data_IF_893997760251
#
_entry.id   IF_893997760251
#
_cell.length_a   1.000
_cell.length_b   1.000
_cell.length_c   1.000
_cell.angle_alpha   90.00
_cell.angle_beta   90.00
_cell.angle_gamma   90.00
#
_symmetry.space_group_name_H-M   'P 1'
#
loop_
_entity.id
_entity.type
_entity.pdbx_description
1 polymer ?
#
# COMPACT_ATOMS: atom_id res chain seq x y z
N UNK A 1 -25.32 -11.95 8.39
CA UNK A 1 -23.82 -12.43 8.03
C UNK A 1 -24.08 -11.51 6.26
N UNK A 2 -23.13 -10.70 6.39
CA UNK A 2 -22.25 -9.72 4.84
C UNK A 2 -22.16 -10.74 3.93
N UNK A 3 -22.14 -10.19 2.90
CA UNK A 3 -22.09 -10.57 1.74
C UNK A 3 -20.45 -11.37 1.31
N UNK A 4 -20.10 -12.29 0.92
CA UNK A 4 -19.00 -12.81 0.40
C UNK A 4 -18.09 -12.02 -0.86
N UNK A 5 -17.12 -11.94 -0.57
CA UNK A 5 -16.45 -11.43 -2.07
C UNK A 5 -15.09 -12.15 -1.49
N UNK A 6 -14.86 -13.09 -3.42
CA UNK A 6 -13.95 -13.90 -3.94
C UNK A 6 -12.94 -13.61 -4.29
N UNK A 7 -11.17 -13.48 -3.85
CA UNK A 7 -10.35 -12.82 -4.85
C UNK A 7 -9.57 -14.54 -5.33
N UNK A 8 -9.73 -14.47 -6.37
CA UNK A 8 -9.06 -15.72 -7.75
C UNK A 8 -7.61 -15.13 -8.49
N UNK A 9 -6.49 -15.76 -8.18
CA UNK A 9 -5.12 -16.13 -8.92
C UNK A 9 -4.64 -17.54 -9.01
N UNK A 10 -3.81 -16.85 -10.30
CA UNK A 10 -3.13 -18.10 -10.90
C UNK A 10 -1.13 -18.02 -9.94
N UNK A 11 -0.37 -18.75 -10.07
CA UNK A 11 0.50 -18.74 -9.64
C UNK A 11 1.63 -19.84 -10.20
N UNK A 12 2.13 -19.30 -11.60
CA UNK A 12 3.30 -20.40 -12.43
C UNK A 12 4.67 -20.11 -11.77
N UNK A 13 4.84 -21.28 -11.93
CA UNK A 13 6.70 -21.51 -11.19
C UNK A 13 7.51 -21.62 -12.38
N UNK A 14 8.37 -20.88 -12.74
CA UNK A 14 8.68 -20.62 -14.29
C UNK A 14 10.43 -21.14 -13.97
N UNK A 15 11.10 -21.06 -12.66
CA UNK A 15 12.43 -21.51 -12.35
C UNK A 15 12.89 -23.06 -12.45
N UNK A 16 12.10 -23.77 -13.10
CA UNK A 16 12.21 -25.11 -12.99
C UNK A 16 13.99 -25.82 -14.09
N UNK A 17 13.76 -24.90 -14.72
CA UNK A 17 15.19 -25.22 -15.48
C UNK A 17 14.42 -26.97 -16.18
N UNK A 18 16.19 -27.59 -16.16
CA UNK A 18 15.77 -28.74 -17.14
C UNK A 18 16.00 -29.80 -16.13
N UNK A 19 16.64 -29.25 -14.68
CA UNK A 19 16.55 -30.43 -13.57
C UNK A 19 15.35 -30.35 -12.37
N UNK A 20 14.67 -29.12 -12.67
CA UNK A 20 13.50 -28.99 -11.76
C UNK A 20 14.20 -29.21 -10.40
N UNK A 21 12.92 -30.12 -9.23
CA UNK A 21 13.58 -29.98 -7.89
C UNK A 21 14.94 -31.32 -7.69
N UNK A 22 15.27 -31.54 -8.39
CA UNK A 22 16.31 -33.08 -8.16
C UNK A 22 17.75 -32.54 -7.04
N UNK A 23 17.60 -31.43 -6.89
CA UNK A 23 18.21 -30.79 -5.74
C UNK A 23 17.70 -29.55 -5.11
N UNK A 24 17.79 -28.81 -3.95
CA UNK A 24 17.77 -27.93 -3.43
C UNK A 24 18.47 -27.17 -4.12
N UNK A 25 19.47 -26.77 -4.80
CA UNK A 25 20.19 -25.95 -5.50
C UNK A 25 19.90 -25.93 -6.95
N UNK A 26 19.21 -26.51 -7.74
CA UNK A 26 19.05 -26.74 -8.92
C UNK A 26 17.73 -26.16 -9.58
N UNK A 27 17.56 -25.14 -9.11
CA UNK A 27 15.97 -24.82 -9.22
C UNK A 27 16.26 -23.08 -8.70
N UNK A 28 15.63 -21.95 -9.58
CA UNK A 28 14.76 -20.90 -9.33
C UNK A 28 13.90 -20.76 -8.63
N UNK A 29 13.71 -20.45 -7.81
CA UNK A 29 12.20 -19.33 -7.12
C UNK A 29 11.42 -18.85 -8.12
N UNK A 30 11.99 -18.67 -9.33
CA UNK A 30 11.02 -17.60 -10.21
C UNK A 30 9.82 -18.18 -10.60
N UNK A 31 9.11 -17.18 -10.10
CA UNK A 31 7.48 -17.53 -10.44
C UNK A 31 6.88 -16.24 -11.16
N UNK A 32 5.35 -16.49 -11.78
CA UNK A 32 4.76 -15.39 -12.27
C UNK A 32 3.24 -15.75 -11.73
N UNK A 33 3.35 -14.29 -10.48
CA UNK A 33 1.52 -14.44 -9.96
C UNK A 33 0.56 -13.60 -11.36
N UNK A 34 -0.80 -14.27 -11.90
CA UNK A 34 -1.34 -13.98 -12.35
C UNK A 34 -2.51 -13.49 -11.96
N UNK A 35 -3.58 -12.82 -12.05
CA UNK A 35 -4.61 -11.56 -11.66
C UNK A 35 -5.58 -11.33 -12.46
N UNK A 36 -6.40 -12.24 -12.82
CA UNK A 36 -7.10 -11.70 -14.35
C UNK A 36 -6.45 -11.70 -15.15
N UNK A 37 -6.52 -10.56 -16.03
CA UNK A 37 -6.09 -9.84 -17.22
C UNK A 37 -4.92 -8.78 -16.77
N UNK A 38 -5.10 -8.18 -15.55
CA UNK A 38 -3.04 -8.03 -15.29
C UNK A 38 -2.07 -8.23 -15.55
N UNK A 39 -1.27 -7.53 -16.03
CA UNK A 39 0.01 -7.44 -16.31
C UNK A 39 0.54 -8.60 -15.18
N UNK A 40 1.32 -9.38 -15.35
CA UNK A 40 1.85 -10.48 -14.18
C UNK A 40 3.28 -9.84 -13.13
N UNK A 41 3.06 -10.39 -11.84
CA UNK A 41 3.59 -9.62 -11.13
C UNK A 41 4.55 -11.06 -11.29
N UNK A 42 5.96 -10.72 -11.14
CA UNK A 42 6.70 -11.13 -11.17
C UNK A 42 7.89 -11.55 -9.77
N UNK A 43 7.17 -12.53 -9.01
CA UNK A 43 7.95 -13.16 -7.94
C UNK A 43 8.91 -14.33 -7.78
N UNK A 44 9.19 -14.35 -6.70
CA UNK A 44 10.75 -15.11 -5.87
C UNK A 44 10.43 -14.92 -4.94
N UNK A 45 11.33 -15.99 -4.35
CA UNK A 45 11.82 -15.77 -2.20
C UNK A 45 12.30 -14.46 -2.03
N UNK A 46 11.99 -14.54 -0.97
CA UNK A 46 13.50 -13.64 -0.43
C UNK A 46 15.04 -14.05 -0.58
N UNK A 47 15.75 -13.14 -0.86
CA UNK A 47 17.18 -13.55 -1.14
C UNK A 47 17.92 -14.23 -0.05
N UNK A 48 17.54 -14.26 1.16
CA UNK A 48 17.76 -15.22 2.46
C UNK A 48 17.23 -16.67 1.56
N UNK A 49 16.37 -17.04 1.02
CA UNK A 49 15.50 -18.28 0.91
C UNK A 49 15.99 -18.15 -0.69
N UNK A 50 17.14 -17.83 -1.22
CA UNK A 50 17.60 -18.05 -2.79
C UNK A 50 17.04 -17.63 -3.49
N UNK A 51 16.45 -16.32 -3.41
CA UNK A 51 15.23 -15.59 -4.57
C UNK A 51 16.33 -14.62 -5.16
N UNK A 52 15.79 -14.17 -6.42
CA UNK A 52 16.02 -13.08 -7.10
C UNK A 52 15.42 -11.78 -6.68
N UNK A 53 16.63 -11.03 -5.70
CA UNK A 53 16.42 -9.87 -5.11
C UNK A 53 16.10 -8.50 -6.34
N UNK A 54 15.56 -8.92 -7.92
CA UNK A 54 14.96 -7.78 -8.82
C UNK A 54 13.05 -8.26 -8.91
N UNK A 55 13.12 -9.33 -8.40
CA UNK A 55 11.75 -10.19 -8.41
C UNK A 55 10.81 -9.59 -6.77
N UNK A 56 9.51 -9.93 -6.22
CA UNK A 56 9.08 -9.33 -5.41
C UNK A 56 8.75 -10.91 -4.56
N UNK A 57 9.36 -10.55 -3.43
CA UNK A 57 8.87 -11.55 -2.30
C UNK A 57 7.27 -12.01 -2.09
N UNK A 58 6.72 -13.15 -1.41
CA UNK A 58 5.72 -12.75 -0.97
C UNK A 58 5.86 -12.15 0.53
N UNK A 59 6.44 -12.41 1.26
CA UNK A 59 6.75 -11.30 2.45
C UNK A 59 6.56 -9.61 2.25
N UNK A 60 7.42 -9.28 0.93
CA UNK A 60 7.33 -7.91 0.76
C UNK A 60 5.80 -7.47 0.63
N UNK A 61 4.99 -8.33 -0.39
CA UNK A 61 3.49 -8.16 -1.11
C UNK A 61 3.27 -8.53 0.07
N UNK A 62 3.04 -9.22 1.52
CA UNK A 62 2.17 -9.45 2.12
C UNK A 62 2.13 -7.57 3.27
N UNK A 63 3.57 -7.72 3.42
CA UNK A 63 3.50 -6.37 4.36
C UNK A 63 2.96 -4.96 3.50
N UNK A 64 3.09 -5.22 2.23
CA UNK A 64 2.28 -3.87 1.25
C UNK A 64 0.83 -4.15 1.46
N UNK A 65 0.29 -5.03 0.99
CA UNK A 65 -0.85 -5.66 1.15
C UNK A 65 -1.87 -5.08 2.18
N UNK A 66 -1.13 -5.64 3.86
CA UNK A 66 -1.36 -4.73 5.05
C UNK A 66 -1.58 -2.96 5.10
N UNK A 67 -0.18 -2.18 4.45
CA UNK A 67 -0.15 -0.47 4.53
C UNK A 67 -1.16 -0.33 3.44
N UNK A 68 -1.40 -0.89 1.73
CA UNK A 68 -2.25 -0.61 1.40
C UNK A 68 -3.83 -0.80 1.78
N UNK A 69 -3.99 -1.62 2.86
CA UNK A 69 -5.23 -1.71 2.95
C UNK A 69 -5.41 -0.52 4.03
N UNK A 70 -5.12 -0.25 5.25
CA UNK A 70 -4.91 0.83 6.07
C UNK A 70 -4.66 2.11 5.32
N UNK A 71 -3.93 2.46 4.48
CA UNK A 71 -4.53 3.73 3.44
C UNK A 71 -5.55 3.99 3.55
N UNK A 72 -6.08 2.51 2.07
CA UNK A 72 -7.43 3.01 1.85
C UNK A 72 -8.76 3.15 2.06
N UNK A 73 -8.62 2.72 3.57
CA UNK A 73 -9.28 2.82 4.45
C UNK A 73 -9.41 4.31 5.21
N UNK A 74 -8.62 4.53 6.02
CA UNK A 74 -7.65 5.76 6.31
C UNK A 74 -8.21 7.48 5.34
N UNK A 75 -8.44 7.06 4.07
CA UNK A 75 -8.54 7.49 3.13
C UNK A 75 -10.12 7.98 3.08
N UNK A 76 -10.64 6.92 3.28
CA UNK A 76 -12.16 7.34 3.41
C UNK A 76 -12.99 7.66 4.62
N UNK A 77 -12.22 6.91 5.72
CA UNK A 77 -12.40 8.17 7.14
C UNK A 77 -12.13 9.46 6.92
N UNK A 78 -11.29 9.38 6.31
CA UNK A 78 -10.28 11.02 6.72
C UNK A 78 -12.05 11.78 5.78
N UNK A 79 -12.25 11.08 4.01
CA UNK A 79 -13.32 11.59 3.36
C UNK A 79 -14.19 11.95 4.30
N UNK A 80 -14.43 10.82 5.40
CA UNK A 80 -16.02 10.76 5.83
C UNK A 80 -15.88 12.53 6.88
N UNK A 81 -14.89 12.14 8.08
CA UNK A 81 -14.34 13.43 8.51
C UNK A 81 -13.81 14.64 7.71
N UNK A 82 -14.02 14.74 6.75
CA UNK A 82 -13.70 16.34 6.28
C UNK A 82 -12.39 16.66 6.13
N UNK A 83 -11.34 15.63 6.60
CA UNK A 83 -9.79 15.67 6.40
C UNK A 83 -9.54 15.73 5.12
N UNK A 84 -9.33 16.65 4.38
CA UNK A 84 -8.70 16.65 2.99
C UNK A 84 -7.32 16.35 2.90
N UNK A 85 -7.26 15.20 2.72
CA UNK A 85 -5.75 14.52 2.55
C UNK A 85 -5.36 14.68 0.96
N UNK A 86 -4.23 14.74 0.80
CA UNK A 86 -3.67 15.79 -1.18
C UNK A 86 -2.56 14.26 -1.01
N UNK A 87 -1.62 14.17 0.11
CA UNK A 87 -0.67 12.85 0.06
C UNK A 87 -0.87 12.28 1.12
N UNK A 88 -0.19 10.86 1.05
CA UNK A 88 -0.25 9.82 1.75
C UNK A 88 1.36 8.45 1.32
N UNK A 89 1.84 8.68 2.53
CA UNK A 89 3.20 7.58 2.27
C UNK A 89 3.07 7.10 3.38
N UNK A 90 3.77 5.67 3.31
CA UNK A 90 4.19 4.81 4.15
C UNK A 90 5.27 4.25 3.94
N UNK A 91 6.51 4.01 5.17
CA UNK A 91 7.18 3.54 5.12
C UNK A 91 7.48 2.04 6.13
N UNK A 92 6.43 1.16 5.96
CA UNK A 92 5.95 0.22 6.39
C UNK A 92 7.26 -0.96 6.64
N UNK A 93 6.89 -1.68 7.82
CA UNK A 93 8.00 -2.41 7.86
C UNK A 93 7.66 -3.90 8.60
N UNK A 94 8.00 -5.02 8.06
CA UNK A 94 7.13 -6.30 8.34
C UNK A 94 8.05 -6.83 9.31
N UNK A 95 8.22 -7.57 10.29
CA UNK A 95 9.19 -8.75 11.08
C UNK A 95 8.58 -10.11 11.23
N UNK A 96 9.57 -10.16 10.25
CA UNK A 96 9.31 -12.22 10.26
C UNK A 96 10.39 -12.70 11.63
N UNK A 97 10.03 -13.34 12.03
CA UNK A 97 11.51 -15.04 12.90
C UNK A 97 11.34 -15.86 11.87
N UNK A 98 12.55 -16.26 11.43
CA UNK A 98 12.95 -17.58 11.17
C UNK A 98 13.53 -18.00 12.08
N UNK A 99 12.65 -19.60 12.70
CA UNK A 99 13.13 -20.63 13.40
C UNK A 99 14.09 -21.49 12.77
N UNK A 100 14.27 -22.80 13.86
CA UNK A 100 14.75 -24.01 13.34
C UNK A 100 14.40 -24.69 12.16
N UNK A 101 15.05 -25.17 11.37
CA UNK A 101 14.35 -26.39 10.19
C UNK A 101 13.23 -25.40 9.37
N UNK A 102 13.78 -24.22 9.16
CA UNK A 102 12.81 -23.34 8.54
C UNK A 102 11.32 -22.96 8.47
N UNK A 103 10.81 -23.87 9.79
CA UNK A 103 9.85 -23.14 10.21
C UNK A 103 9.96 -21.19 10.77
N UNK A 104 8.59 -20.71 10.67
CA UNK A 104 8.86 -19.51 10.69
C UNK A 104 7.39 -18.36 10.78
N UNK A 105 7.48 -16.89 11.36
CA UNK A 105 6.37 -16.65 10.99
C UNK A 105 6.43 -14.99 11.52
N UNK A 106 5.80 -14.33 10.97
CA UNK A 106 5.79 -12.44 11.00
C UNK A 106 5.70 -12.20 12.79
N UNK A 107 6.12 -11.63 13.49
CA UNK A 107 5.86 -11.29 14.90
C UNK A 107 5.28 -9.88 14.74
N UNK A 108 5.60 -9.23 13.68
CA UNK A 108 4.97 -7.56 13.75
C UNK A 108 4.63 -7.31 12.47
N UNK A 109 3.88 -6.59 12.28
CA UNK A 109 4.00 -4.94 11.00
C UNK A 109 4.10 -3.62 11.85
N UNK A 110 4.42 -2.77 11.14
CA UNK A 110 4.43 -1.44 11.56
C UNK A 110 4.66 -0.17 11.06
N UNK A 111 3.36 0.49 10.67
CA UNK A 111 2.60 1.29 9.79
C UNK A 111 3.61 2.64 10.07
N UNK A 112 3.82 3.44 8.82
CA UNK A 112 4.41 4.80 9.05
C UNK A 112 4.05 6.02 8.45
N UNK A 113 2.53 5.88 8.58
CA UNK A 113 1.71 7.15 8.14
C UNK A 113 2.20 8.10 7.52
N UNK A 114 3.02 9.22 6.71
CA UNK A 114 3.09 10.70 6.80
C UNK A 114 1.93 11.16 6.03
N UNK A 115 1.09 12.01 6.29
CA UNK A 115 -0.01 12.20 5.63
C UNK A 115 0.09 13.89 5.49
N UNK A 116 -0.38 14.09 4.35
CA UNK A 116 -0.37 15.79 3.54
C UNK A 116 -1.78 15.87 3.69
N UNK A 117 -1.87 17.39 4.48
CA UNK A 117 -3.52 17.72 4.38
C UNK A 117 -3.54 18.95 3.44
N UNK A 118 -4.37 19.77 3.05
CA UNK A 118 -4.75 20.71 2.07
C UNK A 118 -4.73 21.57 3.11
N UNK A 119 -3.54 23.07 2.80
CA UNK A 119 -3.95 24.48 3.79
C UNK A 119 -4.75 24.77 3.65
N UNK A 120 -5.43 25.23 4.69
CA UNK A 120 -6.35 26.22 5.00
C UNK A 120 -7.60 25.62 5.44
N UNK A 121 -8.12 24.31 5.28
CA UNK A 121 -8.92 23.67 5.43
C UNK A 121 -9.45 23.23 7.45
N UNK A 122 -10.83 23.74 7.38
CA UNK A 122 -10.77 23.56 8.53
C UNK A 122 -11.59 22.17 8.84
N UNK A 123 -11.57 21.52 9.86
CA UNK A 123 -13.03 20.33 10.00
C UNK A 123 -14.37 20.91 9.75
N UNK A 124 -15.48 20.70 9.28
CA UNK A 124 -16.82 20.76 9.16
C UNK A 124 -17.39 21.61 10.44
N UNK A 125 -16.90 21.16 11.50
CA UNK A 125 -17.43 22.21 12.75
C UNK A 125 -16.15 23.57 13.13
N UNK A 126 -15.63 23.65 12.23
CA UNK A 126 -14.50 24.92 12.38
C UNK A 126 -13.50 24.45 13.11
N UNK A 127 -12.83 23.57 12.95
CA UNK A 127 -12.04 23.24 14.28
C UNK A 127 -10.85 22.96 13.47
N UNK A 128 -8.58 23.17 13.58
CA UNK A 128 -8.44 22.64 12.90
C UNK A 128 -8.02 21.48 12.95
N UNK A 129 -7.09 20.51 11.45
CA UNK A 129 -6.91 19.43 11.70
C UNK A 129 -5.45 19.13 12.32
N UNK A 130 -5.60 18.99 13.39
CA UNK A 130 -4.37 17.94 14.10
C UNK A 130 -3.65 16.56 13.93
N UNK A 131 -2.96 16.58 15.13
CA UNK A 131 -2.23 15.04 14.88
C UNK A 131 -3.14 14.21 16.02
N UNK A 132 -3.97 15.19 16.84
CA UNK A 132 -4.71 13.66 17.58
C UNK A 132 -5.82 14.00 16.55
N UNK A 133 -6.31 14.38 15.69
CA UNK A 133 -7.67 14.43 14.65
C UNK A 133 -6.85 12.74 13.71
N UNK A 134 -5.82 12.87 13.39
CA UNK A 134 -5.36 11.91 12.57
C UNK A 134 -4.94 11.02 13.40
N UNK A 135 -4.46 10.72 14.32
CA UNK A 135 -4.00 9.60 15.40
C UNK A 135 -5.21 8.94 15.64
N UNK A 136 -6.45 9.32 16.12
CA UNK A 136 -7.95 8.89 16.27
C UNK A 136 -8.36 8.07 14.84
N UNK A 137 -8.12 8.84 13.35
CA UNK A 137 -8.62 8.27 12.30
C UNK A 137 -7.48 7.68 12.18
N UNK A 138 -6.51 6.96 12.30
CA UNK A 138 -5.83 5.78 12.45
C UNK A 138 -5.99 4.90 12.88
N UNK A 139 -6.37 5.06 14.61
CA UNK A 139 -6.96 3.84 15.42
C UNK A 139 -7.90 3.57 14.78
N UNK A 140 -9.11 4.18 14.72
CA UNK A 140 -10.46 3.64 13.51
C UNK A 140 -10.06 3.03 12.36
N UNK A 141 -9.33 3.58 11.61
CA UNK A 141 -8.96 2.80 10.61
C UNK A 141 -8.13 1.20 10.77
N UNK A 142 -7.89 1.14 12.14
CA UNK A 142 -6.72 -0.18 12.58
C UNK A 142 -8.38 -1.31 12.53
N UNK A 143 -8.98 -0.50 13.13
CA UNK A 143 -10.13 -1.57 13.83
C UNK A 143 -11.37 -1.56 11.93
N UNK A 144 -11.35 -0.80 11.34
CA UNK A 144 -11.91 -1.54 9.81
C UNK A 144 -11.12 -2.02 8.96
N UNK A 145 -9.74 -2.47 9.13
CA UNK A 145 -8.32 -2.87 7.90
C UNK A 145 -8.64 -4.37 8.03
N UNK A 146 -9.24 -4.81 6.94
CA UNK A 146 -9.31 -6.32 6.46
C UNK A 146 -8.29 -7.28 6.53
N UNK A 147 -7.45 -6.65 6.12
CA UNK A 147 -6.10 -7.44 5.87
C UNK A 147 -5.47 -7.38 7.73
N UNK A 148 -5.32 -6.41 8.21
CA UNK A 148 -4.65 -6.09 9.49
C UNK A 148 -5.93 -6.76 10.44
N UNK A 149 -7.25 -7.24 10.45
CA UNK A 149 -8.08 -7.78 11.00
C UNK A 149 -8.03 -9.45 11.35
N UNK A 150 -7.22 -9.59 9.78
CA UNK A 150 -6.63 -11.58 9.42
C UNK A 150 -5.93 -11.81 9.32
N UNK A 151 -4.79 -10.89 10.67
CA UNK A 151 -3.50 -11.75 10.99
C UNK A 151 -3.64 -11.89 12.45
N UNK A 152 -2.84 -12.54 13.20
CA UNK A 152 -2.69 -13.20 14.18
C UNK A 152 -1.79 -12.24 15.16
N UNK A 153 -0.93 -11.53 14.26
CA UNK A 153 0.20 -10.75 15.32
C UNK A 153 -0.37 -9.24 15.18
N UNK A 154 0.54 -8.55 16.34
CA UNK A 154 -0.21 -7.06 16.26
C UNK A 154 0.71 -6.27 14.78
N UNK A 155 -0.77 -5.18 13.94
CA UNK A 155 0.07 -4.37 13.53
C UNK A 155 -0.01 -3.36 14.00
N UNK A 156 0.72 -2.30 14.48
CA UNK A 156 1.06 -1.24 14.98
C UNK A 156 0.86 0.03 14.21
N UNK A 157 1.07 1.02 14.49
CA UNK A 157 0.77 2.09 13.82
C UNK A 157 1.95 3.27 14.48
N UNK A 158 2.95 3.97 13.81
CA UNK A 158 3.56 5.05 14.39
C UNK A 158 3.29 6.27 13.36
N UNK A 159 2.24 7.12 13.33
CA UNK A 159 1.95 8.29 12.37
C UNK A 159 2.91 9.07 12.45
N UNK A 160 3.44 10.18 11.74
CA UNK A 160 4.16 11.41 11.86
C UNK A 160 3.59 12.63 11.99
N UNK A 161 3.85 13.71 12.28
CA UNK A 161 3.39 14.91 13.06
C UNK A 161 2.12 15.41 10.99
N UNK A 162 1.00 15.54 11.58
CA UNK A 162 0.41 15.99 10.00
C UNK A 162 1.22 17.56 8.86
N UNK A 163 1.25 17.01 8.14
CA UNK A 163 1.77 18.01 7.28
C UNK A 163 0.80 19.03 6.35
N UNK A 164 0.88 20.05 6.44
CA UNK A 164 0.19 20.56 5.44
C UNK A 164 0.78 21.01 4.47
N UNK A 165 -0.03 21.06 2.73
CA UNK A 165 0.23 21.19 1.90
C UNK A 165 0.78 22.98 1.74
N UNK A 166 1.81 23.17 0.79
CA UNK A 166 1.75 24.78 0.84
C UNK A 166 0.56 25.32 0.39
N UNK A 167 0.39 27.07 0.70
CA UNK A 167 -0.83 27.94 0.52
C UNK A 167 -0.56 27.47 -1.09
N UNK A 168 -1.83 27.16 -1.74
CA UNK A 168 -1.80 27.08 -3.32
C UNK A 168 -1.54 28.75 -3.82
N UNK A 169 -0.50 29.11 -4.48
CA UNK A 169 -0.80 30.28 -5.42
C UNK A 169 -1.58 30.09 -5.85
N UNK A 170 -2.48 31.29 -6.25
CA UNK A 170 -3.43 30.73 -7.39
C UNK A 170 -2.76 31.08 -8.55
N UNK A 171 -2.78 29.79 -9.94
CA UNK A 171 -2.25 30.08 -10.73
C UNK A 171 -3.05 30.94 -11.70
N UNK A 172 -2.28 31.99 -12.74
CA UNK A 172 -2.55 32.66 -12.88
C UNK A 172 -3.46 32.27 -13.83
N UNK A 173 -4.71 33.22 -14.53
CA UNK A 173 -5.79 32.56 -15.43
C UNK A 173 -5.12 32.08 -16.68
N UNK A 174 -4.64 31.28 -17.51
CA UNK A 174 -4.01 31.04 -18.55
C UNK A 174 -5.08 31.55 -19.66
N UNK A 175 -4.70 32.43 -20.46
CA UNK A 175 -5.74 33.35 -21.37
C UNK A 175 -6.01 32.34 -22.33
N UNK A 176 -7.32 32.58 -22.31
CA UNK A 176 -8.03 31.32 -23.31
C UNK A 176 -7.30 31.91 -25.02
N UNK A 177 -6.82 30.63 -25.71
CA UNK A 177 -6.69 30.11 -26.85
C UNK A 177 -7.83 31.73 -27.65
N UNK A 178 -7.25 32.41 -28.44
CA UNK A 178 -8.26 32.70 -29.51
C UNK A 178 -8.43 32.26 -30.48
N UNK A 179 -9.43 31.72 -31.68
CA UNK A 179 -10.45 31.12 -32.25
C UNK A 179 -9.17 31.77 -33.55
N UNK A 180 -8.60 30.63 -34.28
CA UNK A 180 -8.27 30.31 -35.48
C UNK A 180 -8.95 31.07 -36.67
N UNK A 181 -8.26 32.16 -37.00
CA UNK A 181 -9.44 32.73 -38.32
C UNK A 181 -8.72 31.51 -39.30
N UNK A 182 -10.23 31.20 -40.19
CA UNK A 182 -10.56 29.95 -41.23
C UNK A 182 -9.72 31.03 -42.83
N UNK A 183 -8.97 30.67 -43.27
CA UNK A 183 -8.64 31.55 -44.45
C UNK A 183 -10.23 30.10 -45.84
N UNK A 184 -10.52 31.31 -46.51
CA UNK A 184 -11.74 31.02 -47.60
C UNK A 184 -10.34 31.98 -48.68
N UNK A 185 -10.37 31.06 -49.47
CA UNK A 185 -10.29 31.14 -51.02
C UNK A 185 -10.15 29.69 -51.95
#
# INVERSE_FOLDING_TARGET
>A
MGPLHTYAIDVTWTGAGTLGTASYTSYSRDHDVQIGSKPPLPGSSDPAFRGDPGRYSPEELFVASIAQCHMLWFLHLAAVEGVVVVAYRDEAVGTMRVEAAGHGQFTEVVLRPRVTVAHGRHLPDGSPVTDEVLGRLHHATHEHCFIARSVNFPVRHEPTTVRFAPARTAAAPTDAAAPAATPGT
#
